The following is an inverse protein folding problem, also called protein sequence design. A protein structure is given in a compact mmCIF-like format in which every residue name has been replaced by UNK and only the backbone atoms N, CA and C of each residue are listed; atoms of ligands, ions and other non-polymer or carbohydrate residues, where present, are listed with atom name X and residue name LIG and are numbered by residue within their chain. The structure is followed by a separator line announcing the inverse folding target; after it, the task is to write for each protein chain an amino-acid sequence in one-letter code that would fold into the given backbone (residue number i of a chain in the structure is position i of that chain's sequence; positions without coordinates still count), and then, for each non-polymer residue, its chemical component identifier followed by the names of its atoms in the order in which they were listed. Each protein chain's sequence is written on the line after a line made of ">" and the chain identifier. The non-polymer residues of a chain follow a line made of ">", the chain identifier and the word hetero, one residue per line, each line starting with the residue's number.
data_IF_478169141181
#
_entry.id   IF_478169141181
#
_cell.length_a   1.000
_cell.length_b   1.000
_cell.length_c   1.000
_cell.angle_alpha   90.00
_cell.angle_beta   90.00
_cell.angle_gamma   90.00
#
_symmetry.space_group_name_H-M   'P 1'
#
loop_
_entity.id
_entity.type
_entity.pdbx_description
1 polymer ?
#
# COMPACT_ATOMS: atom_id res chain seq x y z
N UNK A 1 -20.71 -18.21 16.99
CA UNK A 1 -19.08 -17.26 16.63
C UNK A 1 -19.57 -15.96 15.88
N UNK A 2 -19.12 -14.90 16.41
CA UNK A 2 -18.98 -13.88 15.81
C UNK A 2 -17.58 -13.77 14.74
N UNK A 3 -18.46 -13.48 13.42
CA UNK A 3 -16.96 -13.33 12.68
C UNK A 3 -15.90 -12.14 12.74
N UNK A 4 -15.13 -12.24 12.06
CA UNK A 4 -14.15 -10.76 12.27
C UNK A 4 -14.69 -9.66 11.65
N UNK A 5 -15.74 -9.68 10.68
CA UNK A 5 -16.68 -8.51 10.21
C UNK A 5 -17.84 -7.68 11.13
N UNK A 6 -18.38 -8.75 12.05
CA UNK A 6 -19.27 -8.27 13.18
C UNK A 6 -18.26 -7.47 14.05
N UNK A 7 -17.31 -8.14 14.49
CA UNK A 7 -16.22 -7.24 15.43
C UNK A 7 -16.20 -6.40 14.79
N UNK A 8 -15.41 -5.53 13.89
CA UNK A 8 -14.90 -4.64 13.14
C UNK A 8 -16.50 -3.60 12.90
N UNK A 9 -17.14 -4.29 12.54
CA UNK A 9 -18.54 -3.67 12.52
C UNK A 9 -18.55 -2.34 13.94
N UNK A 10 -19.42 -3.55 15.10
CA UNK A 10 -19.50 -2.91 16.08
C UNK A 10 -18.59 -2.12 17.09
N UNK A 11 -17.00 -2.40 16.72
CA UNK A 11 -16.23 -1.36 17.24
C UNK A 11 -15.56 -0.47 16.47
N UNK A 12 -15.43 -0.17 15.31
CA UNK A 12 -15.36 1.06 14.57
C UNK A 12 -16.60 2.18 14.13
N UNK A 13 -17.74 1.66 14.22
CA UNK A 13 -18.80 2.31 13.97
C UNK A 13 -19.44 2.26 12.73
N UNK A 14 -18.68 1.24 11.49
CA UNK A 14 -18.73 1.64 9.65
C UNK A 14 -19.63 0.27 9.70
N UNK A 15 -20.32 0.20 8.81
CA UNK A 15 -21.66 -0.65 8.72
C UNK A 15 -20.55 -2.11 7.95
N UNK A 16 -21.11 -3.31 8.47
CA UNK A 16 -20.93 -4.75 7.83
C UNK A 16 -20.66 -4.47 6.27
N UNK A 17 -21.12 -3.49 5.48
CA UNK A 17 -20.93 -3.34 4.05
C UNK A 17 -20.06 -2.61 3.57
N UNK A 18 -19.99 -1.84 4.64
CA UNK A 18 -18.26 -1.07 4.57
C UNK A 18 -16.99 -1.83 4.79
N UNK A 19 -17.39 -2.42 6.07
CA UNK A 19 -16.38 -3.77 6.13
C UNK A 19 -15.61 -4.39 5.13
N UNK A 20 -17.07 -4.85 4.60
CA UNK A 20 -16.76 -6.06 3.44
C UNK A 20 -16.03 -5.28 2.28
N UNK A 21 -16.15 -4.16 1.98
CA UNK A 21 -15.81 -3.19 0.98
C UNK A 21 -14.67 -3.10 0.83
N UNK A 22 -13.80 -2.40 2.42
CA UNK A 22 -12.65 -2.11 2.37
C UNK A 22 -11.85 -4.01 2.39
N UNK A 23 -12.29 -5.15 3.17
CA UNK A 23 -12.09 -6.03 3.37
C UNK A 23 -11.61 -6.34 1.54
N UNK A 24 -12.31 -6.48 0.65
CA UNK A 24 -12.29 -6.45 -0.95
C UNK A 24 -10.78 -5.27 -1.82
N UNK A 25 -11.26 -4.56 -1.23
CA UNK A 25 -10.58 -3.45 -1.57
C UNK A 25 -9.30 -4.06 -1.41
N UNK A 26 -8.33 -4.08 0.07
CA UNK A 26 -7.52 -4.63 0.94
C UNK A 26 -7.02 -5.58 0.02
N UNK A 27 -7.35 -7.07 0.00
CA UNK A 27 -7.51 -8.39 -0.71
C UNK A 27 -7.36 -8.21 -2.65
N UNK A 28 -7.82 -7.12 -3.43
CA UNK A 28 -7.76 -6.92 -4.56
C UNK A 28 -6.22 -6.21 -4.79
N UNK A 29 -5.97 -5.04 -3.52
CA UNK A 29 -4.55 -4.65 -3.71
C UNK A 29 -3.45 -5.63 -3.39
N UNK A 30 -3.17 -6.26 -2.34
CA UNK A 30 -2.47 -7.25 -2.39
C UNK A 30 -2.11 -8.09 -3.79
N UNK A 31 -3.38 -8.88 -3.95
CA UNK A 31 -3.18 -9.81 -5.32
C UNK A 31 -2.58 -9.18 -6.33
N UNK A 32 -2.71 -7.98 -6.59
CA UNK A 32 -1.64 -6.58 -7.66
C UNK A 32 -0.31 -7.22 -7.03
N UNK A 33 -0.31 -6.49 -5.78
CA UNK A 33 1.06 -6.62 -5.41
C UNK A 33 1.98 -7.92 -5.44
N UNK A 34 1.40 -9.10 -5.25
CA UNK A 34 1.53 -9.88 -5.32
C UNK A 34 2.12 -11.08 -6.58
N UNK A 35 1.19 -10.52 -7.93
CA UNK A 35 1.48 -10.76 -8.86
C UNK A 35 2.02 -10.30 -10.11
N UNK A 36 3.14 -9.13 -8.89
CA UNK A 36 3.60 -8.20 -10.24
C UNK A 36 5.23 -8.49 -9.87
N UNK A 37 5.30 -9.01 -10.98
CA UNK A 37 6.95 -9.50 -11.56
C UNK A 37 8.31 -8.73 -10.86
N UNK A 38 8.07 -7.11 -11.21
CA UNK A 38 8.87 -6.05 -10.61
C UNK A 38 8.01 -4.74 -10.03
N UNK A 39 8.25 -4.48 -9.16
CA UNK A 39 7.56 -3.22 -8.20
C UNK A 39 8.70 -2.03 -8.69
N UNK A 40 8.11 -0.97 -9.22
CA UNK A 40 8.16 0.04 -9.28
C UNK A 40 7.47 1.53 -8.86
N UNK A 41 7.17 2.40 -7.63
CA UNK A 41 6.38 2.88 -6.94
C UNK A 41 7.24 4.44 -6.89
N UNK A 42 5.74 5.07 -7.29
CA UNK A 42 5.94 6.37 -7.44
C UNK A 42 5.02 6.78 -6.43
N UNK A 43 5.38 8.37 -5.90
CA UNK A 43 4.62 8.93 -5.14
C UNK A 43 3.49 9.82 -5.48
N UNK A 44 2.39 9.30 -4.77
CA UNK A 44 0.85 9.33 -4.77
C UNK A 44 0.50 11.12 -4.82
N UNK A 45 0.49 12.16 -5.51
CA UNK A 45 0.21 13.35 -5.06
C UNK A 45 -0.48 13.53 -4.18
N UNK A 46 -0.65 14.68 -2.97
CA UNK A 46 -2.08 15.50 -2.84
C UNK A 46 -2.24 14.83 -1.26
N UNK A 47 -1.24 14.15 -0.78
CA UNK A 47 -1.32 14.11 0.67
C UNK A 47 -0.25 15.18 1.27
N UNK A 48 -1.07 15.86 1.85
CA UNK A 48 -0.14 16.99 2.37
C UNK A 48 0.45 16.49 3.56
N UNK A 49 0.35 15.39 4.70
CA UNK A 49 0.91 14.33 5.27
C UNK A 49 2.31 13.34 4.86
N UNK A 50 3.60 13.78 5.74
CA UNK A 50 4.71 12.76 5.36
C UNK A 50 4.33 11.29 5.45
N UNK A 51 3.69 11.90 6.61
CA UNK A 51 3.30 9.99 7.51
C UNK A 51 2.03 9.57 6.99
N UNK A 52 1.29 10.10 5.99
CA UNK A 52 0.14 9.51 5.31
C UNK A 52 0.72 9.16 4.01
N UNK A 53 2.10 9.27 3.34
CA UNK A 53 2.28 9.28 2.34
C UNK A 53 2.18 7.98 1.94
N UNK A 54 1.32 8.04 0.39
CA UNK A 54 1.38 6.97 -0.50
C UNK A 54 1.75 6.31 -1.65
N UNK A 55 2.10 5.15 -2.01
CA UNK A 55 3.12 5.10 -3.28
C UNK A 55 2.68 4.39 -4.08
N UNK A 56 2.39 4.21 -5.65
CA UNK A 56 1.63 2.99 -6.16
C UNK A 56 2.61 2.44 -6.96
N UNK A 57 2.09 1.68 -7.65
CA UNK A 57 3.57 0.49 -7.91
C UNK A 57 3.02 1.06 -10.03
N UNK A 58 3.89 1.53 -10.70
CA UNK A 58 3.59 2.39 -12.24
C UNK A 58 3.27 1.03 -13.19
N UNK A 59 3.68 -0.38 -12.56
CA UNK A 59 3.19 -1.50 -13.25
C UNK A 59 2.11 -2.18 -12.87
N UNK A 60 2.02 -2.54 -11.70
CA UNK A 60 0.77 -3.45 -11.22
C UNK A 60 -0.32 -2.47 -10.68
N UNK A 61 -0.02 -0.89 -10.42
CA UNK A 61 -1.31 -0.08 -9.93
C UNK A 61 -1.39 -0.41 -8.50
N UNK A 62 -0.39 -0.89 -7.43
CA UNK A 62 -0.87 -1.39 -6.63
C UNK A 62 -0.19 -0.12 -5.92
N UNK A 63 -1.07 -0.28 -4.27
CA UNK A 63 -0.54 0.96 -3.86
C UNK A 63 -0.40 0.32 -2.08
N UNK A 64 0.83 1.77 -2.00
CA UNK A 64 1.42 0.79 -0.57
C UNK A 64 1.80 2.13 0.24
N UNK A 65 2.07 2.34 1.92
CA UNK A 65 2.38 3.27 2.51
C UNK A 65 3.63 3.62 2.59
N UNK A 66 3.77 4.44 3.08
CA UNK A 66 5.62 5.12 3.14
C UNK A 66 6.48 4.53 4.08
N UNK A 67 5.48 3.84 5.18
CA UNK A 67 6.57 2.84 6.00
C UNK A 67 6.95 1.65 4.79
N UNK A 68 5.76 0.99 4.10
CA UNK A 68 5.98 -0.05 3.32
C UNK A 68 7.74 0.33 2.26
N UNK A 69 7.12 1.56 1.30
CA UNK A 69 8.12 2.01 0.21
C UNK A 69 9.72 2.34 1.18
N UNK A 70 9.20 2.51 2.31
CA UNK A 70 10.88 2.86 3.28
C UNK A 70 11.72 1.19 2.95
N UNK A 71 10.66 0.24 3.72
CA UNK A 71 11.44 -0.79 3.39
C UNK A 71 12.24 -1.72 2.30
N UNK A 72 10.84 -1.19 1.38
CA UNK A 72 10.94 -1.83 -0.36
C UNK A 72 12.40 -1.31 -0.77
N UNK A 73 12.51 -0.12 -0.72
CA UNK A 73 13.42 1.05 -1.00
C UNK A 73 14.64 0.97 -0.42
N UNK A 74 14.96 0.63 0.41
CA UNK A 74 16.27 0.01 1.36
C UNK A 74 16.63 -1.66 0.85
N UNK A 75 15.88 -2.13 0.88
CA UNK A 75 15.90 -3.75 0.13
C UNK A 75 16.33 -3.98 -1.08
N UNK A 76 15.91 -2.94 -1.79
CA UNK A 76 16.01 -2.56 -3.27
C UNK A 76 17.57 -2.03 -3.28
N UNK A 77 17.94 -1.00 -3.01
CA UNK A 77 19.61 -0.27 -2.42
C UNK A 77 20.25 -1.60 -2.11
N UNK A 78 20.44 -2.04 -0.97
CA UNK A 78 20.78 -2.92 -0.28
C UNK A 78 20.97 -4.06 -1.52
N UNK A 79 20.34 -4.27 -2.03
CA UNK A 79 20.16 -5.80 -3.30
C UNK A 79 20.72 -5.44 -4.17
N UNK A 80 21.51 -4.02 -4.72
CA UNK A 80 21.78 -3.53 -6.27
C UNK A 80 21.13 -3.28 -6.88
N UNK A 81 20.21 -2.83 -6.82
CA UNK A 81 18.80 -1.97 -7.97
C UNK A 81 18.91 -0.71 -7.76
N UNK A 82 19.60 -0.08 -7.01
CA UNK A 82 19.19 1.48 -7.14
C UNK A 82 20.51 1.50 -8.07
N UNK A 83 19.24 2.86 -8.90
CA UNK A 83 20.16 3.82 -9.81
C UNK A 83 20.01 4.91 -9.04
N UNK A 84 21.08 6.26 -8.95
CA UNK A 84 21.07 7.52 -8.07
C UNK A 84 20.38 8.48 -8.94
N UNK A 85 19.26 8.29 -9.78
CA UNK A 85 18.59 9.09 -10.19
C UNK A 85 17.94 10.42 -10.11
N UNK A 86 16.96 9.79 -8.68
CA UNK A 86 15.99 10.44 -8.33
C UNK A 86 15.73 10.86 -6.89
N UNK A 87 16.86 11.54 -6.57
CA UNK A 87 16.48 12.91 -5.49
C UNK A 87 17.53 14.18 -5.46
N UNK A 88 17.59 14.95 -6.62
CA UNK A 88 18.05 16.57 -6.30
C UNK A 88 17.13 17.22 -5.48
N UNK A 89 18.46 17.53 -4.04
CA UNK A 89 18.04 17.92 -2.93
C UNK A 89 16.85 19.42 -2.80
#
# INVERSE_FOLDING_TARGET
>A
MSTGIDTLSRISGISREEVRAIAKRVMANSAKLNACPRHDFERIEGEPNPFRQKYRCKVCGGEIRGEDFHWWSRGWKDGGGWKEEVFQE
#
